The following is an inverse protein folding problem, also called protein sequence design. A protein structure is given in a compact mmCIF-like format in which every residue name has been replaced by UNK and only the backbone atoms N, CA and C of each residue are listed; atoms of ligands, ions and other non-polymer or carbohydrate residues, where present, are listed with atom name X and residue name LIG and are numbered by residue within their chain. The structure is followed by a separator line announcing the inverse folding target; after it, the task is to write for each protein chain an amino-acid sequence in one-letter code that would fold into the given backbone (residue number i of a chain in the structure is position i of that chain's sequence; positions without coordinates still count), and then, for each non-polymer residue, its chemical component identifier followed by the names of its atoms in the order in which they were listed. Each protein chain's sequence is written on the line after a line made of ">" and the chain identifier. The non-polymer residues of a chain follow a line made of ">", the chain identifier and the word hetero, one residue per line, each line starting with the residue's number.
data_IF_074429639610
#
_entry.id   IF_074429639610
#
_cell.length_a   1.000
_cell.length_b   1.000
_cell.length_c   1.000
_cell.angle_alpha   90.00
_cell.angle_beta   90.00
_cell.angle_gamma   90.00
#
_symmetry.space_group_name_H-M   'P 1'
#
loop_
_entity.id
_entity.type
_entity.pdbx_description
1 polymer ?
#
# COMPACT_ATOMS: atom_id res chain seq x y z
N UNK A 1 -27.44 -2.61 -12.97
CA UNK A 1 -27.10 -3.12 -11.40
C UNK A 1 -25.51 -3.66 -11.30
N UNK A 2 -25.14 -3.74 -12.45
CA UNK A 2 -23.22 -4.46 -12.72
C UNK A 2 -22.19 -3.33 -12.52
N UNK A 3 -22.59 -2.04 -13.29
CA UNK A 3 -21.87 -0.70 -13.15
C UNK A 3 -21.26 -0.32 -11.42
N UNK A 4 -22.28 -0.22 -10.83
CA UNK A 4 -21.66 0.49 -9.41
C UNK A 4 -21.10 -0.75 -9.02
N UNK A 5 -20.89 -1.74 -9.46
CA UNK A 5 -20.06 -2.45 -8.65
C UNK A 5 -18.63 -2.38 -9.02
N UNK A 6 -18.49 -2.25 -10.44
CA UNK A 6 -16.86 -2.14 -11.18
C UNK A 6 -16.61 -0.85 -10.46
N UNK A 7 -17.16 0.56 -10.58
CA UNK A 7 -16.75 1.20 -9.68
C UNK A 7 -16.35 1.71 -8.82
N UNK A 8 -17.00 0.80 -7.50
CA UNK A 8 -16.54 0.25 -6.22
C UNK A 8 -15.15 -0.31 -6.05
N UNK A 9 -14.41 -1.18 -6.74
CA UNK A 9 -14.26 -2.19 -7.27
C UNK A 9 -12.72 -1.34 -7.67
N UNK A 10 -12.90 -0.24 -8.75
CA UNK A 10 -12.10 0.76 -9.08
C UNK A 10 -11.56 1.31 -8.16
N UNK A 11 -12.25 2.46 -7.46
CA UNK A 11 -12.12 3.27 -6.55
C UNK A 11 -11.14 2.74 -5.18
N UNK A 12 -11.85 1.27 -4.67
CA UNK A 12 -10.89 0.61 -3.45
C UNK A 12 -9.41 0.18 -4.25
N UNK A 13 -9.18 0.27 -5.35
CA UNK A 13 -7.87 -0.23 -6.24
C UNK A 13 -7.39 1.15 -6.37
N UNK A 14 -7.77 2.20 -6.71
CA UNK A 14 -6.71 3.57 -6.58
C UNK A 14 -6.39 3.52 -5.28
N UNK A 15 -7.42 3.99 -4.52
CA UNK A 15 -6.96 3.98 -2.73
C UNK A 15 -5.70 3.48 -2.43
N UNK A 16 -5.76 1.85 -2.26
CA UNK A 16 -5.22 0.92 -2.23
C UNK A 16 -3.62 1.18 -2.82
N UNK A 17 -3.90 1.17 -4.17
CA UNK A 17 -2.62 1.92 -4.81
C UNK A 17 -1.79 2.76 -5.03
N UNK A 18 -3.17 4.37 -3.84
CA UNK A 18 -2.30 4.89 -3.91
C UNK A 18 -1.79 5.54 -2.27
N UNK A 19 -1.57 4.67 -1.49
CA UNK A 19 -1.81 4.02 -0.06
C UNK A 19 0.05 3.50 -0.45
N UNK A 20 -0.19 1.94 -1.42
CA UNK A 20 0.91 1.21 -1.48
C UNK A 20 2.00 2.00 -2.19
N UNK A 21 2.28 2.94 -3.15
CA UNK A 21 2.85 4.00 -3.80
C UNK A 21 3.59 4.81 -2.62
N UNK A 22 2.33 5.52 -1.71
CA UNK A 22 3.05 6.44 -0.87
C UNK A 22 3.90 5.84 0.15
N UNK A 23 3.64 4.73 0.75
CA UNK A 23 4.58 3.74 1.40
C UNK A 23 6.08 3.46 0.84
N UNK A 24 6.64 2.95 -0.56
CA UNK A 24 7.25 3.05 -0.62
C UNK A 24 7.79 4.00 -1.09
N UNK A 25 7.33 5.14 -2.00
CA UNK A 25 7.82 6.01 -1.69
C UNK A 25 8.71 6.84 -0.41
N UNK A 26 7.74 6.66 0.63
CA UNK A 26 8.37 7.38 1.73
C UNK A 26 9.46 6.46 2.23
N UNK A 27 9.57 5.22 2.13
CA UNK A 27 10.53 3.66 2.91
C UNK A 27 11.76 3.74 1.38
N UNK A 28 11.66 4.87 0.43
CA UNK A 28 12.93 4.30 -0.35
C UNK A 28 12.98 3.31 -0.84
N UNK A 29 11.71 2.39 -0.79
CA UNK A 29 11.59 1.08 -1.45
C UNK A 29 12.77 -0.05 -0.43
N UNK A 30 12.72 0.39 0.70
CA UNK A 30 13.06 -0.41 1.94
C UNK A 30 14.35 -0.38 1.58
N UNK A 31 15.08 0.29 0.95
CA UNK A 31 16.58 0.78 1.22
C UNK A 31 16.91 1.23 2.06
N UNK A 32 17.68 0.22 3.47
CA UNK A 32 18.21 0.60 4.80
C UNK A 32 19.36 1.76 4.85
N UNK A 33 20.59 0.62 4.00
CA UNK A 33 21.93 1.92 3.92
C UNK A 33 22.53 1.33 2.58
N UNK A 34 23.86 2.76 2.44
CA UNK A 34 24.57 2.05 1.00
C UNK A 34 25.33 0.91 1.73
N UNK A 35 25.18 -0.42 1.09
CA UNK A 35 25.95 -2.01 1.65
C UNK A 35 27.46 -1.72 1.84
N UNK A 36 28.46 -1.50 2.64
CA UNK A 36 29.58 -1.87 2.67
C UNK A 36 30.38 -3.59 2.56
N UNK A 37 29.26 -4.18 3.02
CA UNK A 37 30.25 -5.42 2.52
C UNK A 37 28.92 -6.56 1.77
N UNK A 38 29.52 -7.75 1.37
CA UNK A 38 28.54 -9.01 0.69
C UNK A 38 27.54 -9.02 2.13
N UNK A 39 27.66 -9.31 3.03
CA UNK A 39 26.64 -9.74 3.94
C UNK A 39 25.56 -8.32 4.49
N UNK A 40 26.02 -7.53 4.14
CA UNK A 40 24.93 -6.38 4.55
C UNK A 40 24.16 -6.24 3.48
N UNK A 41 24.08 -6.46 1.83
CA UNK A 41 23.73 -6.91 0.57
C UNK A 41 22.63 -7.43 0.88
N UNK A 42 22.83 -9.04 1.35
CA UNK A 42 21.77 -9.87 1.56
C UNK A 42 21.08 -9.76 2.73
N UNK A 43 21.53 -8.77 3.90
CA UNK A 43 20.53 -8.34 4.91
C UNK A 43 19.38 -7.35 4.10
N UNK A 44 19.91 -6.22 3.26
CA UNK A 44 19.19 -5.35 2.84
C UNK A 44 18.24 -6.15 1.60
N UNK A 45 18.55 -6.89 0.86
CA UNK A 45 17.99 -7.50 0.06
C UNK A 45 16.62 -8.65 1.14
N UNK A 46 16.82 -8.78 2.37
CA UNK A 46 15.67 -9.36 2.85
C UNK A 46 14.89 -8.49 3.15
N UNK A 47 14.60 -7.08 4.32
CA UNK A 47 14.71 -6.49 4.80
C UNK A 47 13.74 -5.52 3.55
N UNK A 48 13.93 -5.24 1.91
CA UNK A 48 13.74 -4.69 1.54
C UNK A 48 11.89 -5.62 1.09
N UNK A 49 12.41 -6.87 0.59
CA UNK A 49 11.39 -7.71 0.77
C UNK A 49 10.46 -7.69 1.28
N UNK A 50 10.68 -7.29 2.74
CA UNK A 50 9.91 -7.43 4.03
C UNK A 50 9.10 -6.29 4.04
N UNK A 51 10.12 -5.09 4.06
CA UNK A 51 9.19 -3.70 3.62
C UNK A 51 8.11 -3.50 2.57
N UNK A 52 8.72 -3.89 1.46
CA UNK A 52 7.28 -3.98 -0.05
C UNK A 52 6.48 -5.08 0.51
N UNK A 53 6.81 -6.09 1.03
CA UNK A 53 5.50 -7.28 1.30
C UNK A 53 4.41 -6.78 2.44
N UNK A 54 5.52 -6.12 3.47
CA UNK A 54 4.37 -5.52 4.83
C UNK A 54 3.39 -4.08 4.46
N UNK A 55 4.18 -3.37 3.10
CA UNK A 55 3.34 -2.26 2.92
C UNK A 55 2.21 -2.70 1.91
N UNK A 56 2.19 -4.04 1.49
CA UNK A 56 1.02 -4.16 0.42
C UNK A 56 -0.28 -4.83 1.19
N UNK A 57 0.49 -5.26 2.21
CA UNK A 57 -0.40 -6.11 3.31
C UNK A 57 -1.17 -4.51 3.71
N UNK A 58 -0.45 -3.74 4.20
CA UNK A 58 -0.36 -2.48 5.00
C UNK A 58 -1.79 -1.83 4.30
N UNK A 59 -1.23 -1.70 2.90
CA UNK A 59 -2.08 -1.26 1.87
C UNK A 59 -3.24 -1.18 1.87
N UNK A 60 -3.75 -2.95 1.26
CA UNK A 60 -4.98 -3.61 1.67
C UNK A 60 -5.92 -3.21 2.55
N UNK A 61 -5.43 -3.24 3.92
CA UNK A 61 -5.90 -3.24 4.95
C UNK A 61 -6.45 -1.36 5.27
N UNK A 62 -5.42 -1.03 5.33
CA UNK A 62 -5.60 0.79 5.13
C UNK A 62 -6.53 1.60 4.09
N UNK A 63 -6.64 0.40 3.18
CA UNK A 63 -7.50 1.18 1.63
C UNK A 63 -8.56 0.56 2.17
N UNK A 64 -8.63 -0.30 2.66
CA UNK A 64 -10.53 -1.24 3.13
C UNK A 64 -11.33 -0.28 4.02
N UNK A 65 -10.40 0.22 5.10
CA UNK A 65 -10.91 1.06 6.29
C UNK A 65 -11.06 2.30 5.27
N UNK A 66 -10.62 2.90 4.34
CA UNK A 66 -10.81 4.39 4.02
C UNK A 66 -12.05 4.01 2.96
N UNK A 67 -12.21 2.78 1.83
CA UNK A 67 -12.91 3.05 1.16
C UNK A 67 -13.77 2.97 1.80
N UNK A 68 -14.41 1.91 3.18
CA UNK A 68 -15.48 2.02 3.71
C UNK A 68 -15.75 3.70 4.34
N UNK A 69 -15.18 4.10 4.62
CA UNK A 69 -15.61 5.48 5.33
C UNK A 69 -15.71 5.77 4.43
N UNK A 70 -15.30 6.25 2.75
CA UNK A 70 -15.91 6.57 1.74
C UNK A 70 -16.97 6.03 1.08
N UNK A 71 -17.64 5.16 1.70
CA UNK A 71 -18.63 4.27 0.89
C UNK A 71 -19.89 4.70 1.30
N UNK A 72 -20.06 4.27 2.84
CA UNK A 72 -20.37 4.78 4.16
C UNK A 72 -20.60 5.72 4.62
N UNK A 73 -19.94 7.16 4.15
CA UNK A 73 -19.76 8.38 4.51
C UNK A 73 -21.55 8.77 4.36
N UNK A 74 -22.13 9.14 6.15
CA UNK A 74 -23.32 9.82 5.40
C UNK A 74 -23.69 10.81 4.58
N UNK A 75 -24.06 11.02 3.49
CA UNK A 75 -24.57 11.79 2.60
C UNK A 75 -25.74 12.62 3.26
N UNK A 76 -25.62 13.77 3.94
CA UNK A 76 -26.73 14.63 4.98
C UNK A 76 -27.44 14.96 3.52
N UNK A 77 -28.78 14.33 4.28
CA UNK A 77 -29.90 15.01 3.65
C UNK A 77 -29.54 16.25 3.30
#
# INVERSE_FOLDING_TARGET
>A
MSETRTTDYLVLSLIIFAIFSTLLILGNFGQLFRPLSPQTIEINRLYQFVYIAGSAVGSIFIGALFFMMYKFREKGE
#
